data_IF_408764002385
#
_entry.id   IF_408764002385
#
_cell.length_a   1.000
_cell.length_b   1.000
_cell.length_c   1.000
_cell.angle_alpha   90.00
_cell.angle_beta   90.00
_cell.angle_gamma   90.00
#
_symmetry.space_group_name_H-M   'P 1'
#
loop_
_entity.id
_entity.type
_entity.pdbx_description
1 polymer ?
#
# COMPACT_ATOMS: atom_id res chain seq x y z
N UNK A 1 -22.71 -3.61 -15.70
CA UNK A 1 -22.15 -2.83 -14.28
C UNK A 1 -20.47 -2.46 -15.26
N UNK A 2 -20.44 -0.90 -15.02
CA UNK A 2 -19.27 -0.17 -15.71
C UNK A 2 -17.93 -0.77 -14.97
N UNK A 3 -16.92 -1.31 -15.58
CA UNK A 3 -15.95 -1.52 -15.40
C UNK A 3 -15.49 0.34 -15.16
N UNK A 4 -14.84 -0.02 -13.70
CA UNK A 4 -14.06 1.38 -13.47
C UNK A 4 -13.21 1.48 -14.65
N UNK A 5 -12.47 2.63 -14.98
CA UNK A 5 -10.83 2.83 -15.52
C UNK A 5 -9.87 2.30 -14.43
N UNK A 6 -8.94 1.46 -14.56
CA UNK A 6 -7.70 1.00 -14.17
C UNK A 6 -7.10 2.21 -14.27
N UNK A 7 -6.76 3.06 -12.77
CA UNK A 7 -5.13 4.61 -12.88
C UNK A 7 -4.37 3.43 -12.62
N UNK A 8 -2.83 3.37 -13.23
CA UNK A 8 -2.02 3.05 -12.58
C UNK A 8 -1.16 3.74 -11.07
N UNK A 9 -0.27 3.62 -10.28
CA UNK A 9 -0.12 3.72 -9.23
C UNK A 9 0.49 5.24 -9.22
N UNK A 10 1.49 5.73 -9.91
CA UNK A 10 1.55 6.89 -10.84
C UNK A 10 0.98 7.90 -10.95
N UNK A 11 0.06 7.22 -11.64
CA UNK A 11 -0.47 8.00 -11.91
C UNK A 11 -1.68 9.48 -10.90
N UNK A 12 -2.48 8.25 -10.29
CA UNK A 12 -3.10 8.51 -8.70
C UNK A 12 -2.62 9.46 -8.08
N UNK A 13 -1.13 8.69 -7.70
CA UNK A 13 0.27 9.79 -7.00
C UNK A 13 -0.09 11.25 -7.51
N UNK A 14 0.06 11.35 -8.99
CA UNK A 14 0.77 13.09 -9.83
C UNK A 14 -0.83 13.27 -8.86
N UNK A 15 -1.57 13.09 -9.67
CA UNK A 15 -3.29 13.64 -9.70
C UNK A 15 -3.18 13.90 -7.90
N UNK A 16 -3.44 13.41 -7.12
CA UNK A 16 -3.42 13.60 -5.53
C UNK A 16 -2.13 14.76 -5.23
N UNK A 17 -1.10 14.34 -5.68
CA UNK A 17 -0.01 15.81 -5.52
C UNK A 17 -0.34 16.82 -5.84
N UNK A 18 -1.09 17.05 -7.25
CA UNK A 18 -1.49 18.43 -7.90
C UNK A 18 -2.78 18.78 -6.95
N UNK A 19 -3.77 17.61 -6.56
CA UNK A 19 -4.97 18.22 -5.56
C UNK A 19 -4.44 18.46 -4.22
N UNK A 20 -3.41 17.98 -3.94
CA UNK A 20 -2.83 18.41 -2.35
C UNK A 20 -2.24 20.08 -2.47
N UNK A 21 -1.62 20.35 -3.86
CA UNK A 21 -0.70 21.67 -3.51
C UNK A 21 -1.94 22.58 -4.17
N UNK A 22 -3.22 22.18 -4.39
CA UNK A 22 -3.99 23.42 -4.07
C UNK A 22 -4.03 24.63 -5.10
N UNK A 23 -3.28 24.75 -6.26
CA UNK A 23 -2.92 25.59 -7.10
C UNK A 23 -3.95 25.64 -8.44
N UNK A 24 -5.06 24.12 -8.85
CA UNK A 24 -5.78 24.06 -9.62
C UNK A 24 -7.21 23.35 -8.39
N UNK A 25 -8.59 23.79 -8.70
CA UNK A 25 -9.78 23.68 -7.98
C UNK A 25 -9.97 21.89 -8.76
N UNK A 26 -10.67 21.27 -7.87
CA UNK A 26 -10.80 19.87 -8.19
C UNK A 26 -11.29 19.67 -9.94
N UNK A 27 -12.23 20.78 -9.69
CA UNK A 27 -13.02 20.94 -11.32
C UNK A 27 -12.34 21.19 -12.30
N UNK A 28 -10.88 21.88 -12.38
CA UNK A 28 -9.86 22.09 -13.29
C UNK A 28 -9.37 20.70 -13.57
N UNK A 29 -8.97 19.82 -12.45
CA UNK A 29 -7.91 18.80 -12.38
C UNK A 29 -8.94 17.83 -12.61
N UNK A 30 -9.89 17.24 -12.84
CA UNK A 30 -10.79 17.01 -13.65
C UNK A 30 -11.03 17.07 -14.40
N UNK A 31 -10.94 18.33 -15.68
CA UNK A 31 -11.29 18.44 -17.24
C UNK A 31 -9.79 17.90 -17.43
N UNK A 32 -8.53 18.45 -16.45
CA UNK A 32 -7.51 18.04 -16.99
C UNK A 32 -6.54 16.41 -16.89
N UNK A 33 -7.63 15.41 -16.32
CA UNK A 33 -6.73 14.22 -16.16
C UNK A 33 -8.17 13.56 -16.21
N UNK A 34 -9.35 14.03 -16.88
CA UNK A 34 -10.81 13.71 -17.25
C UNK A 34 -11.03 12.06 -15.84
N UNK A 35 -10.61 12.60 -14.74
CA UNK A 35 -11.17 12.49 -13.13
C UNK A 35 -12.44 12.50 -12.47
N UNK A 36 -13.33 12.45 -12.22
CA UNK A 36 -14.12 12.81 -11.29
C UNK A 36 -13.65 13.34 -10.02
N UNK A 37 -14.28 14.47 -9.17
CA UNK A 37 -13.55 15.08 -8.75
C UNK A 37 -13.62 14.52 -7.16
N UNK A 38 -14.97 13.64 -6.95
CA UNK A 38 -14.73 12.98 -6.17
C UNK A 38 -13.58 11.58 -5.34
N UNK A 39 -13.13 11.51 -7.10
CA UNK A 39 -12.00 10.46 -7.10
C UNK A 39 -10.65 11.28 -6.90
N UNK A 40 -10.50 12.10 -7.42
CA UNK A 40 -9.48 12.84 -6.68
C UNK A 40 -8.95 13.26 -5.81
N UNK A 41 -10.42 13.96 -4.65
CA UNK A 41 -10.72 13.77 -3.21
C UNK A 41 -10.12 12.74 -2.36
N UNK A 42 -10.75 11.37 -3.12
CA UNK A 42 -10.02 10.32 -2.24
C UNK A 42 -9.06 10.26 -2.25
N UNK A 43 -8.29 10.30 -3.86
CA UNK A 43 -6.95 9.87 -3.60
C UNK A 43 -5.58 11.29 -3.47
N UNK A 44 -5.99 11.99 -2.72
CA UNK A 44 -5.55 13.31 -2.11
C UNK A 44 -6.07 13.04 -0.87
N UNK A 45 -6.54 12.13 0.01
CA UNK A 45 -6.68 11.72 1.33
C UNK A 45 -6.07 10.24 1.65
N UNK A 46 -6.00 9.37 0.50
CA UNK A 46 -5.02 8.75 0.58
C UNK A 46 -3.75 8.74 0.61
N UNK A 47 -3.11 10.14 0.26
CA UNK A 47 -1.73 10.25 -0.11
C UNK A 47 -1.66 11.13 0.83
N UNK A 48 -2.04 11.93 1.54
CA UNK A 48 -2.28 12.51 2.95
C UNK A 48 -1.75 11.37 4.09
N UNK A 49 -2.63 10.76 4.31
CA UNK A 49 -2.60 9.26 5.04
C UNK A 49 -1.33 8.37 4.99
N UNK A 50 -1.08 8.06 3.85
CA UNK A 50 0.26 7.55 3.88
C UNK A 50 1.50 8.10 3.58
N UNK A 51 1.19 9.60 3.23
CA UNK A 51 2.54 10.45 3.51
C UNK A 51 3.21 10.16 5.06
N UNK A 52 2.84 10.13 6.05
CA UNK A 52 3.61 9.76 7.31
C UNK A 52 4.25 8.20 7.54
N UNK A 53 3.52 7.52 6.74
CA UNK A 53 4.40 6.12 6.93
C UNK A 53 5.73 6.09 5.53
N UNK A 54 5.94 7.27 4.71
CA UNK A 54 7.10 7.40 3.75
C UNK A 54 8.12 7.62 4.79
N UNK A 55 7.81 8.36 6.00
CA UNK A 55 8.74 9.47 6.52
C UNK A 55 9.02 8.32 7.76
N UNK A 56 8.22 7.13 8.25
CA UNK A 56 9.21 6.20 9.15
C UNK A 56 9.57 5.12 8.65
N UNK A 57 9.67 5.46 7.62
CA UNK A 57 10.83 4.18 6.86
C UNK A 57 12.18 4.08 7.55
N UNK A 58 12.91 4.90 8.12
CA UNK A 58 13.78 4.50 9.43
C UNK A 58 13.81 3.37 10.29
N UNK A 59 12.42 3.09 10.49
CA UNK A 59 12.03 1.97 11.49
C UNK A 59 11.83 0.23 10.61
N UNK A 60 12.30 -0.63 10.91
CA UNK A 60 11.79 -1.53 9.77
C UNK A 60 10.44 -1.70 9.30
N UNK A 61 10.66 -2.03 8.10
CA UNK A 61 9.39 -2.04 7.65
C UNK A 61 8.76 -3.38 8.08
N UNK A 62 7.31 -3.24 7.91
CA UNK A 62 6.69 -4.41 8.54
C UNK A 62 6.40 -5.39 7.57
N UNK A 63 6.96 -5.15 6.36
CA UNK A 63 8.03 -6.54 5.82
C UNK A 63 8.93 -7.22 6.14
N UNK A 64 10.07 -6.60 6.82
CA UNK A 64 10.51 -6.94 7.60
C UNK A 64 11.23 -7.67 8.55
N UNK A 65 9.91 -7.38 9.50
CA UNK A 65 9.27 -8.19 10.72
C UNK A 65 8.42 -9.11 10.24
N UNK A 66 7.69 -9.26 9.19
CA UNK A 66 6.85 -10.62 8.92
C UNK A 66 7.66 -11.47 8.27
N UNK A 67 8.81 -11.39 6.98
CA UNK A 67 9.66 -12.05 6.97
C UNK A 67 10.40 -12.65 8.16
N UNK A 68 11.26 -11.46 9.22
CA UNK A 68 11.97 -12.52 10.44
C UNK A 68 11.13 -13.34 11.30
N UNK A 69 9.62 -13.34 11.44
CA UNK A 69 8.75 -14.19 11.94
C UNK A 69 7.94 -15.56 11.15
N UNK A 70 8.06 -15.39 9.98
CA UNK A 70 8.28 -16.31 8.72
C UNK A 70 9.08 -17.04 8.88
N UNK A 71 10.50 -16.84 8.97
CA UNK A 71 11.31 -17.42 9.06
C UNK A 71 11.42 -18.27 10.50
N UNK A 72 11.32 -17.70 11.59
CA UNK A 72 11.34 -18.45 12.69
C UNK A 72 10.10 -19.79 12.60
N UNK A 73 9.05 -19.21 12.21
CA UNK A 73 8.00 -20.25 12.19
C UNK A 73 8.46 -21.55 11.54
N UNK A 74 9.04 -21.10 9.94
CA UNK A 74 9.57 -22.45 9.21
C UNK A 74 10.49 -23.28 10.10
N UNK A 75 11.12 -22.98 10.83
CA UNK A 75 12.17 -23.70 11.88
C UNK A 75 11.46 -24.28 13.43
N UNK A 76 10.35 -23.69 13.33
CA UNK A 76 10.11 -24.41 14.44
C UNK A 76 9.07 -25.69 14.02
N UNK A 77 8.35 -25.45 12.54
CA UNK A 77 7.71 -26.30 11.94
C UNK A 77 8.93 -27.41 11.79
N UNK A 78 9.96 -27.40 11.50
CA UNK A 78 11.15 -27.72 10.72
C UNK A 78 11.09 -28.96 11.92
N UNK A 79 11.65 -28.22 12.94
CA UNK A 79 11.89 -28.55 14.29
C UNK A 79 10.71 -30.14 14.98
N UNK A 80 9.77 -29.60 14.90
CA UNK A 80 8.29 -30.09 15.23
C UNK A 80 8.16 -31.53 14.16
N UNK A 81 8.16 -31.17 12.88
CA UNK A 81 8.53 -32.30 11.83
C UNK A 81 9.54 -33.48 12.48
N UNK A 82 10.76 -33.14 13.11
CA UNK A 82 11.53 -34.35 13.32
C UNK A 82 11.08 -34.59 14.42
N UNK A 83 10.82 -34.09 15.75
CA UNK A 83 10.55 -34.70 16.94
C UNK A 83 9.49 -35.64 17.06
N UNK A 84 8.02 -34.94 15.96
CA UNK A 84 7.12 -36.03 15.58
C UNK A 84 7.58 -37.42 14.51
N UNK A 85 8.43 -37.39 13.79
CA UNK A 85 9.14 -38.42 13.05
C UNK A 85 10.04 -39.44 14.06
N UNK A 86 10.43 -38.58 14.95
CA UNK A 86 11.29 -39.48 15.64
C UNK A 86 10.33 -40.08 17.10
N UNK A 87 9.24 -39.76 17.05
CA UNK A 87 7.94 -40.25 18.13
C UNK A 87 7.77 -41.30 17.37
N UNK A 88 7.21 -41.53 15.88
CA UNK A 88 6.96 -42.46 14.75
C UNK A 88 7.60 -43.89 15.06
N UNK A 89 9.06 -43.68 15.25
CA UNK A 89 9.80 -44.49 15.36
C UNK A 89 9.86 -45.44 16.32
#
# INVERSE_FOLDING_TARGET
MARGRKHTAQFKAKVALEAVKGQKTSGQLSSEFQVHPTVINRWKKQLLDSLPEVFQQGKKSPRTAEEALTGSLYQEIGRLKMELDWLKK
#
